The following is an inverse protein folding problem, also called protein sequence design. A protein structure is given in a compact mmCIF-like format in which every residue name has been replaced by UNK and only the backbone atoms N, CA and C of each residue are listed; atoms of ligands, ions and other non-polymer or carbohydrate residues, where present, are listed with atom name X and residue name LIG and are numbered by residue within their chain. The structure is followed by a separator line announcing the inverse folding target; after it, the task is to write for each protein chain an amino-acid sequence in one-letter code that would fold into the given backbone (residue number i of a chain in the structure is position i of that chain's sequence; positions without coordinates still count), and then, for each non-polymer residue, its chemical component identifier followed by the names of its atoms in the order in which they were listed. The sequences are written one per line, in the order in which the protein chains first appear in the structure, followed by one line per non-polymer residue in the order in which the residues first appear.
data_IF_813838247910
#
_entry.id   IF_813838247910
#
_cell.length_a   1.000
_cell.length_b   1.000
_cell.length_c   1.000
_cell.angle_alpha   90.00
_cell.angle_beta   90.00
_cell.angle_gamma   90.00
#
_symmetry.space_group_name_H-M   'P 1'
#
loop_
_entity.id
_entity.type
_entity.pdbx_description
1 polymer ?
#
# COMPACT_ATOMS: atom_id res chain seq x y z
N UNK A 1 12.82 -5.13 13.06
CA UNK A 1 11.88 -3.84 12.55
C UNK A 1 10.57 -4.92 12.22
N UNK A 2 9.35 -4.93 12.31
CA UNK A 2 8.81 -5.43 12.06
C UNK A 2 7.58 -5.53 10.87
N UNK A 3 7.75 -5.59 9.62
CA UNK A 3 6.84 -5.34 8.42
C UNK A 3 6.21 -6.25 8.03
N UNK A 4 4.60 -5.27 7.87
CA UNK A 4 3.65 -6.45 6.87
C UNK A 4 3.66 -5.78 5.56
N UNK A 5 3.66 -6.47 4.47
CA UNK A 5 3.36 -6.48 2.87
C UNK A 5 2.29 -7.03 2.40
N UNK A 6 0.95 -6.09 2.47
CA UNK A 6 0.11 -6.79 2.07
C UNK A 6 0.37 -6.89 0.47
N UNK A 7 0.17 -7.85 0.08
CA UNK A 7 0.64 -8.04 -1.31
C UNK A 7 2.07 -8.48 -1.17
N UNK A 8 3.07 -8.17 -1.65
CA UNK A 8 4.57 -7.68 -1.51
C UNK A 8 5.49 -8.27 -2.80
N UNK A 9 4.52 -9.51 -3.46
CA UNK A 9 5.06 -10.29 -5.02
C UNK A 9 4.80 -9.64 -6.24
N UNK A 10 4.38 -8.17 -6.37
CA UNK A 10 4.25 -7.15 -7.59
C UNK A 10 5.50 -6.62 -8.00
N UNK A 11 5.10 -5.73 -9.40
CA UNK A 11 6.09 -5.20 -9.54
C UNK A 11 7.46 -4.36 -8.74
N UNK A 12 6.27 -2.89 -8.27
CA UNK A 12 7.13 -2.54 -7.27
C UNK A 12 7.57 -3.62 -6.06
N UNK A 13 6.49 -3.67 -5.60
CA UNK A 13 6.55 -4.91 -4.21
C UNK A 13 7.62 -5.59 -3.79
N UNK A 14 8.25 -6.63 -5.18
CA UNK A 14 9.16 -7.45 -5.12
C UNK A 14 10.51 -6.66 -4.50
N UNK A 15 10.63 -5.91 -5.45
CA UNK A 15 12.35 -5.07 -5.19
C UNK A 15 12.17 -4.85 -4.05
N UNK A 16 11.20 -3.95 -3.57
CA UNK A 16 11.11 -3.64 -1.92
C UNK A 16 11.16 -4.50 -1.08
N UNK A 17 10.74 -6.12 -1.17
CA UNK A 17 10.32 -7.11 -0.02
C UNK A 17 11.87 -7.55 0.23
N UNK A 18 12.67 -7.68 -1.19
CA UNK A 18 14.64 -7.79 -0.94
C UNK A 18 14.89 -7.26 -0.57
N UNK A 19 14.88 -5.73 -0.95
CA UNK A 19 15.64 -4.75 -0.05
C UNK A 19 15.60 -4.67 0.81
N UNK A 20 13.82 -5.37 1.90
CA UNK A 20 13.90 -4.97 3.55
C UNK A 20 14.32 -6.63 4.04
N UNK A 21 14.52 -7.78 3.41
CA UNK A 21 15.10 -8.87 3.79
C UNK A 21 16.93 -8.65 3.93
N UNK A 22 17.14 -8.01 2.85
CA UNK A 22 19.23 -7.34 2.89
C UNK A 22 19.03 -6.28 4.03
N UNK A 23 18.28 -5.98 4.16
CA UNK A 23 18.64 -4.58 5.52
C UNK A 23 18.04 -5.34 7.10
N UNK A 24 18.14 -6.74 6.75
CA UNK A 24 17.77 -7.11 8.03
C UNK A 24 16.43 -7.48 8.89
N UNK A 25 15.36 -6.53 7.92
CA UNK A 25 13.88 -6.62 8.75
C UNK A 25 13.54 -7.87 8.71
N UNK A 26 12.38 -8.00 9.74
CA UNK A 26 11.44 -9.51 9.56
C UNK A 26 10.57 -9.10 8.94
N UNK A 27 10.15 -9.46 7.45
CA UNK A 27 9.15 -9.15 6.43
C UNK A 27 8.46 -10.35 6.39
N UNK A 28 6.97 -9.67 7.13
CA UNK A 28 5.86 -10.91 6.44
C UNK A 28 5.25 -9.80 5.24
N UNK A 29 4.65 -11.28 3.99
CA UNK A 29 3.84 -10.83 3.68
C UNK A 29 2.31 -11.46 3.69
N UNK A 30 1.57 -10.38 3.54
CA UNK A 30 -0.10 -11.18 3.08
C UNK A 30 -0.48 -11.21 1.67
N UNK A 31 -0.79 -12.57 1.05
CA UNK A 31 -1.29 -12.72 0.05
C UNK A 31 -2.09 -13.83 -0.08
N UNK A 32 -2.67 -13.95 -1.61
CA UNK A 32 -3.30 -15.28 -1.62
C UNK A 32 -2.44 -16.10 -2.43
N UNK A 33 -1.26 -16.05 -2.61
CA UNK A 33 -0.31 -17.31 -3.23
C UNK A 33 -0.39 -17.06 -4.59
N UNK A 34 -1.20 -16.90 -5.10
CA UNK A 34 -1.57 -16.59 -6.41
C UNK A 34 -0.69 -16.19 -7.27
N UNK A 35 0.75 -15.44 -7.28
CA UNK A 35 1.46 -14.62 -8.26
C UNK A 35 2.62 -15.29 -9.07
N UNK A 36 2.70 -15.39 -9.98
CA UNK A 36 4.09 -16.13 -10.81
C UNK A 36 5.24 -15.60 -10.11
N UNK A 37 5.44 -14.53 -9.00
CA UNK A 37 6.40 -14.24 -9.00
C UNK A 37 6.73 -15.22 -7.36
N UNK A 38 8.26 -15.14 -7.28
CA UNK A 38 8.41 -16.14 -5.94
C UNK A 38 8.54 -15.34 -4.74
N UNK A 39 8.32 -15.95 -3.80
CA UNK A 39 8.25 -15.45 -2.66
C UNK A 39 10.11 -15.23 -1.76
N UNK A 40 10.22 -13.95 -1.97
CA UNK A 40 12.03 -13.74 -1.66
C UNK A 40 12.03 -14.86 -0.39
N UNK A 41 13.31 -15.47 -0.21
CA UNK A 41 13.88 -16.37 0.97
C UNK A 41 13.99 -15.59 1.76
N UNK A 42 13.50 -15.89 3.02
CA UNK A 42 13.69 -14.86 4.53
C UNK A 42 12.32 -14.41 4.98
N UNK A 43 11.73 -13.73 3.55
CA UNK A 43 10.07 -13.39 4.16
C UNK A 43 9.36 -14.76 4.72
N UNK A 44 8.93 -14.13 5.75
CA UNK A 44 7.63 -15.10 6.26
C UNK A 44 6.37 -14.58 5.11
N UNK A 45 5.16 -15.83 5.07
CA UNK A 45 4.14 -16.02 4.02
C UNK A 45 2.86 -16.08 4.92
N UNK A 46 2.16 -15.18 5.42
CA UNK A 46 0.52 -15.28 5.75
C UNK A 46 -0.15 -15.56 4.37
N UNK A 47 -0.97 -16.62 4.24
CA UNK A 47 -1.79 -16.65 2.98
C UNK A 47 -3.15 -16.45 3.36
N UNK A 48 -3.88 -15.44 2.82
CA UNK A 48 -5.14 -15.05 2.91
C UNK A 48 -5.23 -13.43 1.96
N UNK A 49 -6.25 -13.31 1.75
CA UNK A 49 -7.21 -12.71 0.74
C UNK A 49 -7.76 -11.11 1.31
N UNK A 50 -7.14 -10.22 1.36
CA UNK A 50 -6.96 -8.83 2.01
C UNK A 50 -8.61 -8.15 1.82
N UNK A 51 -9.15 -9.09 0.72
CA UNK A 51 -10.42 -8.37 -0.17
C UNK A 51 -11.73 -9.11 1.23
N UNK A 52 -10.94 -10.32 1.77
CA UNK A 52 -12.14 -10.92 2.75
C UNK A 52 -11.65 -10.62 4.66
N UNK A 53 -12.10 -9.47 4.35
CA UNK A 53 -12.15 -8.88 6.10
C UNK A 53 -11.78 -10.02 7.77
N UNK A 54 -13.12 -10.67 7.44
CA UNK A 54 -12.54 -11.72 8.28
C UNK A 54 -11.94 -12.96 8.13
N UNK A 55 -11.00 -13.16 6.71
CA UNK A 55 -10.25 -13.95 6.85
C UNK A 55 -8.88 -13.17 7.01
N UNK A 56 -8.92 -12.34 6.94
CA UNK A 56 -7.84 -11.26 6.74
C UNK A 56 -7.16 -10.77 8.26
N UNK A 57 -8.33 -10.97 9.17
CA UNK A 57 -8.52 -10.64 10.41
C UNK A 57 -8.01 -11.90 11.67
N UNK A 58 -9.29 -12.84 11.20
CA UNK A 58 -8.23 -14.13 11.64
C UNK A 58 -6.77 -14.42 11.54
N UNK A 59 -6.35 -13.80 10.12
CA UNK A 59 -5.09 -14.26 9.78
C UNK A 59 -3.71 -13.72 10.68
N UNK A 60 -4.20 -12.27 11.08
CA UNK A 60 -3.83 -11.34 11.44
C UNK A 60 -3.57 -10.84 13.11
N UNK A 61 -4.33 -12.28 13.83
CA UNK A 61 -5.29 -11.93 15.05
C UNK A 61 -4.03 -11.82 16.15
N UNK A 62 -3.21 -12.68 15.97
CA UNK A 62 -1.93 -12.51 16.86
C UNK A 62 -0.90 -11.68 16.73
N UNK A 63 -0.74 -11.19 15.47
CA UNK A 63 0.38 -10.31 14.62
C UNK A 63 -0.06 -8.96 15.28
N UNK A 64 1.59 -8.51 14.96
CA UNK A 64 1.78 -7.01 15.54
C UNK A 64 2.43 -6.62 14.67
N UNK A 65 2.27 -5.33 13.91
CA UNK A 65 3.98 -4.50 12.90
C UNK A 65 3.92 -3.74 13.07
N UNK A 66 5.47 -3.48 13.08
CA UNK A 66 5.84 -1.43 13.30
C UNK A 66 5.54 -1.00 12.06
N UNK A 67 5.45 -1.32 10.93
CA UNK A 67 5.14 -0.58 9.73
C UNK A 67 4.13 -1.64 8.50
N UNK A 68 2.74 -1.20 8.33
CA UNK A 68 2.28 -1.77 7.02
C UNK A 68 2.61 -1.19 5.97
N UNK A 69 2.84 -1.87 4.91
CA UNK A 69 2.68 -1.26 3.56
C UNK A 69 1.61 -1.53 2.62
N UNK A 70 0.29 -0.92 2.46
CA UNK A 70 -0.43 -1.71 1.40
C UNK A 70 -0.01 -1.64 0.06
N UNK A 71 0.49 -2.33 -0.87
CA UNK A 71 0.40 -2.33 -2.49
C UNK A 71 -0.22 -2.39 -3.27
N UNK A 72 -1.49 -2.94 -2.84
CA UNK A 72 -2.73 -3.77 -3.21
C UNK A 72 -4.23 -2.81 -2.64
N UNK A 73 -4.24 -1.46 -2.29
CA UNK A 73 -5.70 -0.59 -1.80
C UNK A 73 -5.85 0.00 -2.93
N UNK A 74 -6.65 -0.17 -3.61
CA UNK A 74 -7.47 0.40 -4.68
C UNK A 74 -8.84 1.29 -4.47
N UNK A 75 -9.44 1.36 -3.57
CA UNK A 75 -10.92 1.99 -3.44
C UNK A 75 -10.83 2.61 -1.69
N UNK A 76 -11.93 3.47 -1.59
CA UNK A 76 -11.98 3.68 -0.12
C UNK A 76 -12.84 2.54 0.80
N UNK A 77 -13.47 1.59 0.23
CA UNK A 77 -13.56 0.52 0.98
C UNK A 77 -12.50 -0.58 1.52
N UNK A 78 -11.82 -0.61 0.11
CA UNK A 78 -10.19 -1.34 1.31
C UNK A 78 -9.43 -0.89 1.92
N UNK A 79 -9.37 0.90 2.02
CA UNK A 79 -8.75 1.68 3.14
C UNK A 79 -9.52 1.53 4.56
N UNK A 80 -11.18 1.26 4.39
CA UNK A 80 -11.92 0.91 5.46
C UNK A 80 -11.60 -0.29 6.33
N UNK A 81 -11.20 -1.52 5.27
CA UNK A 81 -10.82 -2.40 5.64
C UNK A 81 -9.78 -2.29 6.42
N UNK A 82 -8.29 -1.60 5.79
CA UNK A 82 -7.14 -1.65 6.41
C UNK A 82 -7.01 -0.90 8.44
N UNK A 83 -8.03 0.20 8.24
CA UNK A 83 -8.44 1.45 9.48
C UNK A 83 -8.87 0.35 10.19
N UNK A 84 -9.40 -0.98 10.22
CA UNK A 84 -10.36 -1.40 10.98
C UNK A 84 -9.31 -2.40 11.92
N UNK A 85 -8.05 -3.29 10.73
CA UNK A 85 -7.24 -3.97 10.87
C UNK A 85 -5.93 -3.51 11.99
N UNK A 86 -5.79 -2.11 11.55
CA UNK A 86 -4.47 -1.48 11.90
C UNK A 86 -4.51 -0.48 12.84
N UNK A 87 -5.54 0.21 13.06
CA UNK A 87 -6.05 1.49 13.67
C UNK A 87 -5.70 1.03 15.50
N UNK A 88 -4.12 1.73 16.33
CA UNK A 88 -3.71 1.54 17.55
C UNK A 88 -3.14 0.05 17.48
N UNK A 89 -2.63 -0.87 16.48
CA UNK A 89 -2.01 -1.92 16.14
C UNK A 89 -0.46 -1.44 14.85
N UNK A 90 -0.55 -0.42 14.39
CA UNK A 90 0.59 -0.09 14.03
C UNK A 90 1.04 1.33 14.48
N UNK A 91 2.48 1.07 14.05
CA UNK A 91 2.90 2.58 14.01
C UNK A 91 3.13 3.39 12.63
N UNK A 92 3.41 2.63 11.72
CA UNK A 92 3.43 3.52 10.61
C UNK A 92 2.56 2.64 9.57
N UNK A 93 1.75 3.20 9.23
CA UNK A 93 1.04 3.03 7.59
C UNK A 93 0.99 3.41 6.43
N UNK A 94 1.89 2.49 5.44
CA UNK A 94 2.33 3.24 4.32
C UNK A 94 1.36 2.66 2.99
N UNK A 95 0.32 3.65 2.57
CA UNK A 95 -0.48 3.97 0.99
C UNK A 95 0.32 4.03 -0.03
N UNK A 96 0.49 2.96 -1.30
CA UNK A 96 0.88 3.32 -2.46
C UNK A 96 -0.43 3.55 -3.33
N UNK A 97 -0.29 5.16 -3.17
CA UNK A 97 -1.18 5.64 -4.68
C UNK A 97 -0.79 5.61 -5.55
N UNK A 98 -0.64 7.45 -6.48
CA UNK A 98 -0.10 6.97 -8.22
C UNK A 98 -0.02 8.58 -8.02
N UNK A 99 1.15 9.44 -8.85
CA UNK A 99 1.62 10.57 -9.49
C UNK A 99 0.52 10.56 -10.82
N UNK A 100 -0.60 9.97 -11.03
CA UNK A 100 -1.62 10.01 -11.90
C UNK A 100 -3.10 10.67 -11.12
N UNK A 101 -2.93 10.68 -9.73
CA UNK A 101 -3.68 11.92 -8.81
C UNK A 101 -3.79 12.70 -8.82
N UNK A 102 -2.27 13.61 -9.49
CA UNK A 102 -2.27 14.75 -9.56
C UNK A 102 -3.20 15.63 -10.97
N UNK A 103 -3.21 16.71 -10.05
CA UNK A 103 -3.75 17.74 -11.39
C UNK A 103 -3.71 17.24 -12.59
N UNK A 104 -4.91 16.95 -13.50
CA UNK A 104 -4.34 16.20 -14.99
C UNK A 104 -5.49 16.80 -15.73
N UNK A 105 -5.45 17.82 -16.91
CA UNK A 105 -3.54 18.46 -17.14
C UNK A 105 -3.12 19.04 -15.91
N UNK A 106 -2.03 19.57 -15.97
CA UNK A 106 -1.39 20.09 -15.16
C UNK A 106 -1.40 21.53 -14.95
N UNK A 107 -1.70 22.48 -14.20
CA UNK A 107 -1.58 24.05 -14.23
C UNK A 107 -0.44 24.28 -14.40
N UNK A 108 0.94 23.86 -13.57
CA UNK A 108 2.44 24.37 -13.94
C UNK A 108 3.22 22.75 -13.90
N UNK A 109 4.03 23.17 -14.06
CA UNK A 109 5.54 21.93 -14.13
C UNK A 109 6.59 23.26 -12.91
N UNK A 110 7.13 22.08 -12.53
CA UNK A 110 6.88 20.56 -12.42
C UNK A 110 5.59 20.60 -11.26
N UNK A 111 5.36 19.54 -11.24
CA UNK A 111 4.52 18.60 -10.29
C UNK A 111 4.75 19.07 -9.13
N UNK A 112 4.20 18.85 -8.24
CA UNK A 112 4.95 18.80 -6.05
C UNK A 112 3.59 18.68 -5.47
N UNK A 113 4.01 18.13 -4.32
CA UNK A 113 2.96 17.32 -3.47
C UNK A 113 1.83 18.43 -3.77
N UNK A 114 2.16 19.91 -3.29
CA UNK A 114 1.42 20.93 -3.32
C UNK A 114 0.17 21.13 -4.36
N UNK A 115 0.45 20.07 -5.68
CA UNK A 115 -0.45 20.36 -6.98
C UNK A 115 -1.63 19.73 -6.60
N UNK A 116 -2.63 20.41 -6.31
CA UNK A 116 -4.43 19.73 -6.40
C UNK A 116 -3.96 18.18 -6.44
N UNK A 117 -4.72 17.78 -6.10
CA UNK A 117 -5.36 16.18 -6.77
C UNK A 117 -6.61 16.14 -7.64
N UNK A 118 -6.52 16.15 -8.58
CA UNK A 118 -7.79 15.89 -9.46
C UNK A 118 -7.69 15.52 -10.54
N UNK A 119 -8.13 14.19 -11.37
CA UNK A 119 -7.96 13.66 -12.38
C UNK A 119 -9.85 13.20 -12.69
N UNK A 120 -10.01 13.91 -13.64
CA UNK A 120 -11.38 13.53 -14.37
C UNK A 120 -11.58 12.22 -15.42
N UNK A 121 -9.98 11.90 -15.82
CA UNK A 121 -10.17 11.06 -16.76
C UNK A 121 -9.97 9.70 -16.44
N UNK A 122 -9.03 9.33 -15.73
CA UNK A 122 -8.92 8.20 -15.34
C UNK A 122 -10.25 7.64 -14.00
N UNK A 123 -10.36 6.63 -14.09
CA UNK A 123 -11.64 5.92 -12.08
C UNK A 123 -10.10 5.61 -11.60
N UNK A 124 -9.85 4.70 -11.90
CA UNK A 124 -8.48 4.52 -11.20
C UNK A 124 -7.92 5.62 -10.33
N UNK A 125 -7.31 6.44 -10.63
CA UNK A 125 -7.37 8.00 -10.28
C UNK A 125 -7.57 8.62 -9.24
N UNK A 126 -9.24 8.79 -9.86
CA UNK A 126 -9.91 9.33 -8.76
C UNK A 126 -10.50 8.13 -7.60
N UNK A 127 -10.50 7.32 -7.71
CA UNK A 127 -10.27 6.16 -6.39
C UNK A 127 -8.87 6.52 -5.61
N UNK A 128 -7.99 6.45 -6.09
CA UNK A 128 -6.98 6.81 -5.53
C UNK A 128 -6.63 7.88 -4.50
N UNK A 129 -7.13 8.97 -5.12
CA UNK A 129 -7.57 10.49 -4.58
C UNK A 129 -8.56 10.05 -3.45
N UNK A 130 -9.61 9.15 -3.72
CA UNK A 130 -11.01 9.03 -2.48
C UNK A 130 -10.20 8.39 -1.05
N UNK A 131 -9.20 7.50 -1.72
CA UNK A 131 -8.42 6.53 -0.41
C UNK A 131 -6.95 7.32 0.03
N UNK A 132 -7.14 8.14 -0.25
CA UNK A 132 -5.80 9.48 0.26
C UNK A 132 -6.23 10.37 1.17
N UNK A 133 -7.92 10.55 0.93
CA UNK A 133 -8.74 11.76 1.44
C UNK A 133 -9.43 10.88 2.63
N UNK A 134 -9.80 9.49 2.46
CA UNK A 134 -9.96 8.68 3.70
C UNK A 134 -8.92 8.51 4.76
N UNK A 135 -7.93 8.41 4.11
CA UNK A 135 -6.25 8.02 5.43
C UNK A 135 -5.96 9.64 5.90
N UNK A 136 -6.04 10.64 5.39
CA UNK A 136 -5.59 11.67 6.04
C UNK A 136 -7.08 12.41 6.81
N UNK A 137 -8.15 11.88 6.15
CA UNK A 137 -9.51 11.99 7.36
C UNK A 137 -9.14 11.32 8.84
N UNK A 138 -8.53 10.16 8.61
CA UNK A 138 -8.23 9.03 10.14
C UNK A 138 -6.96 9.71 11.05
N UNK A 139 -6.02 10.08 10.10
CA UNK A 139 -5.07 10.52 10.52
C UNK A 139 -5.40 12.20 11.30
N UNK A 140 -6.38 13.06 10.54
CA UNK A 140 -6.92 13.75 11.47
C UNK A 140 -7.79 13.82 12.61
N UNK A 141 -8.43 12.89 12.71
CA UNK A 141 -9.86 12.59 13.45
C UNK A 141 -9.44 11.53 14.68
N UNK A 142 -8.40 10.16 14.35
CA UNK A 142 -7.71 9.19 15.00
C UNK A 142 -6.62 9.62 15.08
N UNK A 143 -5.26 10.32 14.58
CA UNK A 143 -4.30 9.73 14.65
C UNK A 143 -3.55 8.67 13.69
N UNK A 144 -4.22 8.58 12.98
CA UNK A 144 -3.67 6.91 12.41
C UNK A 144 -2.39 7.61 11.72
N UNK A 145 -1.20 6.88 11.44
CA UNK A 145 -0.08 7.20 10.88
C UNK A 145 0.36 6.77 9.58
N UNK A 146 -0.29 7.66 9.23
CA UNK A 146 0.00 6.94 7.18
C UNK A 146 1.11 8.08 6.84
N UNK A 147 1.26 7.01 5.61
CA UNK A 147 2.08 8.17 4.57
C UNK A 147 1.44 7.67 3.57
N UNK A 148 1.84 8.62 2.47
CA UNK A 148 1.03 8.36 0.63
C UNK A 148 2.22 8.46 0.42
N UNK A 149 2.53 7.38 -0.78
CA UNK A 149 3.34 7.73 -1.53
C UNK A 149 2.64 7.36 -2.96
N UNK A 150 3.28 8.27 -4.33
CA UNK A 150 2.45 8.88 -5.61
C UNK A 150 3.80 8.31 -6.28
N UNK A 151 4.06 6.52 -6.96
CA UNK A 151 5.24 6.74 -7.57
C UNK A 151 4.42 7.30 -9.21
N UNK A 152 5.19 7.40 -10.00
CA UNK A 152 4.75 7.80 -11.12
C UNK A 152 5.09 6.50 -12.60
N UNK A 153 5.50 6.54 -13.06
CA UNK A 153 5.58 5.25 -13.99
C UNK A 153 6.43 4.40 -13.41
N UNK A 154 6.29 2.81 -13.80
CA UNK A 154 7.02 1.93 -12.70
C UNK A 154 7.24 0.68 -13.63
N UNK A 155 8.71 0.24 -13.21
CA UNK A 155 8.98 -0.89 -14.39
C UNK A 155 10.27 -1.49 -13.86
N UNK A 156 10.35 -3.02 -14.30
CA UNK A 156 11.25 -3.57 -14.20
C UNK A 156 11.76 -4.49 -15.12
N UNK A 157 12.63 -5.75 -14.40
CA UNK A 157 13.29 -6.53 -15.37
C UNK A 157 11.59 -7.25 -16.11
N UNK A 158 10.63 -7.52 -15.76
CA UNK A 158 9.53 -8.35 -16.44
C UNK A 158 8.53 -7.47 -17.21
N UNK A 159 8.98 -6.48 -16.89
CA UNK A 159 7.92 -4.95 -17.59
C UNK A 159 8.81 -3.69 -17.94
N UNK A 160 8.47 -3.97 -19.09
CA UNK A 160 9.38 -2.57 -19.84
C UNK A 160 8.53 -1.34 -19.21
N UNK A 161 9.17 -0.35 -19.67
CA UNK A 161 8.37 1.32 -19.47
C UNK A 161 7.90 1.91 -20.54
#
# INVERSE_FOLDING_TARGET
MKILFIGGTGIISSACSQLAIERGYDLTLLNRGQSSRPIPDGARQIQADIRNPEAAKAALANEQFDVVVNWVAFSPEHIATDLELFNGRTAQYIFISSASAYQTPPAHLPITESTPLHNPVWAYSRQKIACEERLLRAYREDGFPVTVIRPSHTYDQTLLP
#
